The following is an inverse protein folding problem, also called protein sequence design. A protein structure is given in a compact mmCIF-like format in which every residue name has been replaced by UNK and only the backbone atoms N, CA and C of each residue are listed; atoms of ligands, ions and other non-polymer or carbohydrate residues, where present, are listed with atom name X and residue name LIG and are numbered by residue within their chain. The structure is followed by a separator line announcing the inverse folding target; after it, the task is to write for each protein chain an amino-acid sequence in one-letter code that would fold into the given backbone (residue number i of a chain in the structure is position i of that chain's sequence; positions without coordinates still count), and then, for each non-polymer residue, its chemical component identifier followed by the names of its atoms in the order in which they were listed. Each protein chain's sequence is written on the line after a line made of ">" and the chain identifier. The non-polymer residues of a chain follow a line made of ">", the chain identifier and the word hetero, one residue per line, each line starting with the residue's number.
data_IF_445451805658
#
_entry.id   IF_445451805658
#
_cell.length_a   1.000
_cell.length_b   1.000
_cell.length_c   1.000
_cell.angle_alpha   90.00
_cell.angle_beta   90.00
_cell.angle_gamma   90.00
#
_symmetry.space_group_name_H-M   'P 1'
#
loop_
_entity.id
_entity.type
_entity.pdbx_description
1 polymer ?
#
# COMPACT_ATOMS: atom_id res chain seq x y z
N UNK A 1 17.77 -28.16 -13.16
CA UNK A 1 16.62 -28.22 -12.57
C UNK A 1 15.83 -27.57 -11.98
N UNK A 2 14.59 -26.65 -12.53
CA UNK A 2 13.99 -25.17 -12.65
C UNK A 2 13.21 -25.93 -11.62
N UNK A 3 13.41 -24.66 -10.40
CA UNK A 3 12.37 -24.21 -9.42
C UNK A 3 11.50 -22.83 -9.75
N UNK A 4 10.00 -23.45 -9.99
CA UNK A 4 9.17 -22.59 -10.43
C UNK A 4 9.01 -21.30 -9.32
N UNK A 5 9.39 -20.23 -10.22
CA UNK A 5 9.03 -19.11 -9.58
C UNK A 5 7.44 -18.36 -9.56
N UNK A 6 6.86 -18.96 -8.87
CA UNK A 6 5.20 -18.41 -8.50
C UNK A 6 4.83 -18.08 -7.14
N UNK A 7 4.51 -16.59 -7.07
CA UNK A 7 3.53 -15.96 -5.73
C UNK A 7 4.59 -15.80 -4.70
N UNK A 8 5.25 -16.93 -3.89
CA UNK A 8 6.45 -16.49 -3.11
C UNK A 8 7.71 -15.58 -3.56
N UNK A 9 8.16 -15.24 -4.69
CA UNK A 9 8.87 -13.87 -4.39
C UNK A 9 8.41 -12.56 -4.68
N UNK A 10 6.77 -12.74 -4.85
CA UNK A 10 6.74 -11.03 -4.75
C UNK A 10 6.10 -10.55 -3.48
N UNK A 11 6.17 -11.46 -2.51
CA UNK A 11 5.96 -11.11 -0.95
C UNK A 11 7.09 -11.02 -0.65
N UNK A 12 8.01 -11.46 -0.86
CA UNK A 12 9.68 -11.53 -0.69
C UNK A 12 9.92 -10.09 -1.14
N UNK A 13 10.24 -9.73 -1.84
CA UNK A 13 10.49 -8.43 -2.77
C UNK A 13 9.72 -6.96 -1.95
N UNK A 14 8.44 -7.10 -1.57
CA UNK A 14 7.64 -6.08 -0.56
C UNK A 14 8.00 -6.11 0.91
N UNK A 15 7.97 -7.21 1.54
CA UNK A 15 9.14 -7.11 2.64
C UNK A 15 10.66 -6.35 3.00
N UNK A 16 10.96 -6.86 1.65
CA UNK A 16 12.42 -6.37 1.76
C UNK A 16 12.62 -5.00 1.49
N UNK A 17 11.56 -4.24 0.69
CA UNK A 17 11.94 -2.79 0.55
C UNK A 17 11.40 -2.33 1.83
N UNK A 18 10.74 -2.46 3.02
CA UNK A 18 10.67 -2.11 4.55
C UNK A 18 11.94 -2.43 4.93
N UNK A 19 12.57 -3.74 5.10
CA UNK A 19 13.53 -4.38 5.82
C UNK A 19 14.73 -3.70 5.26
N UNK A 20 14.82 -2.89 4.46
CA UNK A 20 16.00 -2.10 4.66
C UNK A 20 16.03 -1.01 4.86
N UNK A 21 15.10 -0.48 5.87
CA UNK A 21 15.09 0.80 6.05
C UNK A 21 14.17 1.06 8.00
N UNK A 22 14.11 -0.50 8.19
CA UNK A 22 13.81 -0.99 9.47
C UNK A 22 15.20 -0.99 10.90
N UNK A 23 15.58 -0.18 11.70
CA UNK A 23 16.12 -1.21 12.40
C UNK A 23 16.63 -2.10 12.75
N UNK A 24 17.47 -2.99 13.19
CA UNK A 24 17.61 -3.95 13.69
C UNK A 24 16.76 -4.25 14.83
N UNK A 25 16.06 -5.28 14.61
CA UNK A 25 15.09 -5.69 15.46
C UNK A 25 15.87 -5.85 17.29
N UNK A 26 15.21 -5.02 17.93
CA UNK A 26 15.32 -4.68 19.49
C UNK A 26 14.24 -4.53 20.46
N UNK A 27 14.64 -5.43 21.56
CA UNK A 27 13.25 -5.69 22.62
C UNK A 27 12.45 -4.51 23.14
N UNK A 28 12.77 -3.54 22.77
CA UNK A 28 12.15 -2.05 22.90
C UNK A 28 10.99 -2.20 21.52
N UNK A 29 10.71 -2.48 20.20
CA UNK A 29 10.41 -2.34 19.45
C UNK A 29 8.81 -1.54 19.69
N UNK A 30 8.74 -0.78 18.97
CA UNK A 30 7.47 0.17 19.32
C UNK A 30 6.11 -0.38 18.79
N UNK A 31 4.77 -0.94 19.04
CA UNK A 31 3.64 -1.28 19.07
C UNK A 31 3.75 -1.87 17.15
N UNK A 32 2.86 -2.81 16.45
CA UNK A 32 2.51 -3.08 15.76
C UNK A 32 2.19 -1.77 14.93
N UNK A 33 1.49 -0.96 15.29
CA UNK A 33 0.83 0.28 14.87
C UNK A 33 1.97 1.54 14.48
N UNK A 34 2.70 1.49 15.21
CA UNK A 34 4.53 2.02 14.80
C UNK A 34 5.12 1.77 13.73
N UNK A 35 5.65 0.39 13.47
CA UNK A 35 5.72 -0.73 12.81
C UNK A 35 4.89 -0.19 10.98
N UNK A 36 3.63 -0.55 11.53
CA UNK A 36 2.52 0.10 10.51
C UNK A 36 2.83 1.87 9.78
N UNK A 37 3.03 2.73 10.72
CA UNK A 37 3.10 3.45 10.51
C UNK A 37 4.47 4.41 9.69
N UNK A 38 5.69 3.54 10.16
CA UNK A 38 6.78 3.61 9.62
C UNK A 38 6.76 2.78 8.39
N UNK A 39 6.33 1.81 8.02
CA UNK A 39 6.34 1.30 7.10
C UNK A 39 5.05 1.70 5.84
N UNK A 40 4.25 2.55 6.30
CA UNK A 40 3.46 3.25 5.15
C UNK A 40 3.66 5.05 5.16
N UNK A 41 4.77 5.25 5.58
CA UNK A 41 5.54 6.40 5.10
C UNK A 41 6.88 6.64 5.36
N UNK A 42 7.46 6.83 4.09
CA UNK A 42 8.65 7.14 3.72
C UNK A 42 9.15 8.63 4.84
N UNK A 43 10.45 8.02 5.62
CA UNK A 43 12.07 8.61 5.90
C UNK A 43 11.59 9.03 7.30
N UNK A 44 13.06 8.84 8.24
CA UNK A 44 13.17 8.69 9.76
C UNK A 44 13.50 9.85 9.93
N UNK A 45 14.63 10.52 11.34
CA UNK A 45 13.87 11.11 12.54
C UNK A 45 14.52 12.34 12.74
N UNK A 46 14.20 13.23 11.70
CA UNK A 46 14.22 14.73 11.54
C UNK A 46 13.60 15.30 10.46
N UNK A 47 12.80 16.14 11.10
CA UNK A 47 12.24 16.99 10.19
C UNK A 47 10.40 16.65 9.84
N UNK A 48 9.99 15.59 10.09
CA UNK A 48 8.43 15.10 9.67
C UNK A 48 7.02 16.12 10.44
N UNK A 49 6.66 16.87 9.65
CA UNK A 49 5.19 17.23 10.77
C UNK A 49 4.69 15.82 11.44
N UNK A 50 4.09 15.83 12.36
CA UNK A 50 3.44 14.68 13.34
C UNK A 50 2.25 14.02 12.33
N UNK A 51 2.39 12.52 11.89
CA UNK A 51 1.48 12.13 11.33
C UNK A 51 -0.09 12.57 11.71
N UNK A 52 -1.33 12.69 10.50
CA UNK A 52 -2.11 13.28 10.45
C UNK A 52 -3.15 12.44 11.90
N UNK A 53 -3.62 13.53 12.61
CA UNK A 53 -4.49 12.90 14.45
C UNK A 53 -5.48 11.95 13.51
N UNK A 54 -5.76 12.37 12.22
CA UNK A 54 -7.09 11.24 11.61
C UNK A 54 -6.79 10.17 11.41
N UNK A 55 -5.24 9.64 11.04
CA UNK A 55 -4.53 8.31 10.86
C UNK A 55 -4.39 7.29 12.22
N UNK A 56 -4.07 8.23 13.42
CA UNK A 56 -3.95 7.54 14.58
C UNK A 56 -5.34 7.21 14.82
N UNK A 57 -6.00 8.08 14.94
CA UNK A 57 -7.71 7.87 15.24
C UNK A 57 -7.95 6.35 14.75
N UNK A 58 -7.58 6.47 13.53
CA UNK A 58 -8.18 5.36 12.75
C UNK A 58 -7.94 4.02 12.76
N UNK A 59 -6.39 3.98 13.11
CA UNK A 59 -5.94 2.76 13.91
C UNK A 59 -6.38 2.61 15.41
N UNK A 60 -6.73 3.23 16.11
CA UNK A 60 -7.26 3.26 17.22
C UNK A 60 -8.31 2.78 17.43
N UNK A 61 -9.38 3.05 16.45
CA UNK A 61 -10.67 2.42 15.90
C UNK A 61 -10.52 1.10 15.84
N UNK A 62 -9.74 1.13 14.48
CA UNK A 62 -9.40 -0.87 13.90
C UNK A 62 -8.66 -1.72 15.19
N UNK A 63 -8.10 -1.25 16.32
CA UNK A 63 -7.70 -1.92 17.18
C UNK A 63 -8.94 -1.91 17.97
N UNK A 64 -9.38 -0.97 18.21
CA UNK A 64 -10.08 -1.09 19.27
C UNK A 64 -11.64 -2.17 18.87
N UNK A 65 -12.04 -2.97 17.96
CA UNK A 65 -13.04 -3.53 17.23
C UNK A 65 -12.47 -4.64 15.67
N UNK A 66 -11.10 -5.31 16.34
CA UNK A 66 -10.54 -5.97 14.61
C UNK A 66 -10.83 -6.54 14.14
N UNK A 67 -12.27 -6.97 14.27
CA UNK A 67 -13.24 -8.20 13.75
C UNK A 67 -13.12 -8.37 12.26
N UNK A 68 -13.10 -6.98 11.63
CA UNK A 68 -13.01 -7.44 10.33
C UNK A 68 -11.81 -7.72 9.70
N UNK A 69 -11.05 -6.32 10.67
CA UNK A 69 -9.32 -6.80 9.90
C UNK A 69 -8.86 -8.11 9.83
N UNK A 70 -8.50 -8.35 11.08
CA UNK A 70 -8.50 -9.92 11.85
C UNK A 70 -8.86 -11.13 10.80
N UNK A 71 -9.97 -10.96 10.45
CA UNK A 71 -11.37 -12.15 9.66
C UNK A 71 -10.43 -12.47 8.63
N UNK A 72 -10.61 -11.11 7.86
CA UNK A 72 -10.35 -10.51 6.43
C UNK A 72 -9.26 -10.65 5.73
N UNK A 73 -8.17 -9.99 6.74
CA UNK A 73 -6.51 -9.66 6.24
C UNK A 73 -6.04 -11.00 7.12
N UNK A 74 -5.89 -10.67 8.26
CA UNK A 74 -5.22 -11.57 9.49
C UNK A 74 -4.46 -10.07 9.91
N UNK A 75 -3.37 -10.75 10.96
CA UNK A 75 -2.46 -9.62 11.87
C UNK A 75 -1.40 -8.58 11.34
N UNK A 76 -1.46 -8.65 9.85
CA UNK A 76 -0.62 -7.17 9.48
C UNK A 76 -1.29 -7.02 7.93
N UNK A 77 -0.68 -6.32 6.85
CA UNK A 77 -0.48 -6.15 5.49
C UNK A 77 0.03 -6.69 4.72
N UNK A 78 1.57 -7.31 5.85
CA UNK A 78 2.04 -8.47 5.38
C UNK A 78 1.83 -9.75 5.10
N UNK A 79 0.95 -10.32 6.20
CA UNK A 79 0.69 -11.80 6.61
C UNK A 79 -0.76 -11.68 6.17
N UNK A 80 -1.06 -12.13 4.99
CA UNK A 80 -2.75 -12.09 4.54
C UNK A 80 -3.03 -13.52 4.69
N UNK A 81 -3.62 -14.20 5.79
CA UNK A 81 -4.01 -15.24 6.60
C UNK A 81 -5.97 -15.16 6.50
N UNK A 82 -6.39 -14.53 6.14
CA UNK A 82 -7.88 -14.24 6.65
C UNK A 82 -8.66 -14.70 5.30
N UNK A 83 -9.86 -14.50 5.39
CA UNK A 83 -10.46 -14.92 3.74
C UNK A 83 -10.10 -14.20 2.74
N UNK A 84 -9.51 -13.26 2.40
CA UNK A 84 -9.32 -12.39 1.51
C UNK A 84 -7.47 -12.85 0.59
N UNK A 85 -7.40 -14.00 1.75
CA UNK A 85 -5.83 -14.29 0.77
C UNK A 85 -5.67 -15.28 -0.30
N UNK A 86 -7.03 -15.43 -0.90
CA UNK A 86 -7.04 -15.84 -2.16
C UNK A 86 -7.84 -15.07 -3.27
N UNK A 87 -8.16 -13.73 -2.72
CA UNK A 87 -9.04 -12.92 -3.59
C UNK A 87 -8.55 -12.49 -4.49
N UNK A 88 -9.14 -12.39 -6.30
CA UNK A 88 -8.63 -11.49 -7.21
C UNK A 88 -9.68 -10.91 -7.46
N UNK A 89 -9.55 -9.90 -8.38
CA UNK A 89 -10.16 -9.46 -9.66
C UNK A 89 -9.93 -8.99 -10.71
N UNK A 90 -8.46 -9.78 -11.14
CA UNK A 90 -8.10 -9.43 -12.31
C UNK A 90 -8.43 -10.27 -13.76
N UNK A 91 -9.60 -11.11 -13.09
CA UNK A 91 -10.47 -11.92 -14.56
C UNK A 91 -11.49 -10.83 -15.06
N UNK A 92 -12.10 -9.70 -14.04
CA UNK A 92 -13.17 -9.39 -14.30
C UNK A 92 -12.91 -7.79 -14.56
N UNK A 93 -11.79 -7.39 -13.96
CA UNK A 93 -11.79 -5.57 -14.66
C UNK A 93 -11.62 -5.39 -15.79
N UNK A 94 -11.48 -6.56 -16.75
CA UNK A 94 -11.82 -6.02 -17.90
C UNK A 94 -12.98 -5.49 -18.59
N UNK A 95 -13.92 -5.65 -17.77
CA UNK A 95 -15.52 -5.09 -17.78
C UNK A 95 -15.47 -4.06 -17.47
N UNK A 96 -14.43 -3.20 -16.64
CA UNK A 96 -14.50 -1.58 -16.07
C UNK A 96 -14.63 -0.57 -17.93
N UNK A 97 -15.71 0.07 -17.66
CA UNK A 97 -16.32 0.88 -18.85
C UNK A 97 -15.32 2.88 -18.70
N UNK A 98 -15.41 2.83 -17.28
CA UNK A 98 -15.36 4.14 -16.77
C UNK A 98 -14.17 4.29 -16.94
N UNK A 99 -13.32 5.68 -17.42
CA UNK A 99 -12.11 5.94 -16.91
C UNK A 99 -11.31 5.63 -15.23
N UNK A 100 -10.56 5.02 -15.52
CA UNK A 100 -9.90 4.82 -14.01
C UNK A 100 -8.41 5.48 -14.36
N UNK A 101 -7.85 5.71 -12.65
CA UNK A 101 -6.84 6.08 -11.89
C UNK A 101 -6.19 5.03 -11.64
N UNK A 102 -5.00 4.74 -11.51
CA UNK A 102 -4.11 3.88 -10.80
C UNK A 102 -3.12 4.88 -10.15
N UNK A 103 -2.92 4.65 -9.41
CA UNK A 103 -1.84 5.13 -8.48
C UNK A 103 -1.01 4.32 -7.02
N UNK A 104 0.29 4.14 -7.19
CA UNK A 104 0.73 3.74 -6.35
C UNK A 104 2.46 4.90 -5.32
N UNK A 105 3.04 4.77 -4.65
CA UNK A 105 4.24 4.84 -4.28
C UNK A 105 5.43 4.18 -4.84
N UNK A 106 6.52 5.13 -5.13
CA UNK A 106 7.57 4.00 -5.31
C UNK A 106 8.32 3.02 -4.19
N UNK A 107 7.77 3.33 -2.98
CA UNK A 107 8.30 2.15 -2.21
C UNK A 107 6.98 1.37 -1.24
N UNK A 108 5.46 2.16 -1.85
CA UNK A 108 4.87 1.06 -1.79
C UNK A 108 4.68 -0.15 -1.16
N UNK A 109 3.86 -0.58 -0.49
CA UNK A 109 3.37 -2.17 -0.53
C UNK A 109 3.06 -2.90 -1.53
N UNK A 110 1.93 -1.83 -2.34
CA UNK A 110 1.81 -1.97 -4.04
C UNK A 110 2.70 -1.77 -4.90
N UNK A 111 3.42 -2.39 -4.68
CA UNK A 111 4.61 -2.30 -5.94
C UNK A 111 3.91 -2.77 -7.81
N UNK A 112 4.60 -2.28 -8.16
CA UNK A 112 4.31 -2.30 -9.71
C UNK A 112 4.06 -3.39 -10.40
N UNK A 113 4.30 -4.61 -10.02
CA UNK A 113 3.85 -5.62 -10.42
C UNK A 113 3.04 -6.25 -9.80
N UNK A 114 2.05 -5.46 -8.70
CA UNK A 114 0.74 -5.79 -8.05
C UNK A 114 0.00 -4.49 -9.41
N UNK A 115 0.27 -3.78 -9.25
CA UNK A 115 -0.65 -2.50 -10.00
C UNK A 115 -0.39 -2.60 -11.92
N UNK A 116 0.72 -3.26 -12.39
CA UNK A 116 0.51 -4.08 -13.75
C UNK A 116 -0.24 -4.51 -14.39
N UNK A 117 -0.98 -5.54 -13.38
CA UNK A 117 -1.81 -6.79 -14.81
C UNK A 117 -3.27 -5.32 -14.58
N UNK A 118 -3.60 -4.43 -13.78
CA UNK A 118 -4.85 -3.44 -13.97
C UNK A 118 -4.58 -3.21 -14.99
N UNK A 119 -3.14 -2.15 -15.15
CA UNK A 119 -3.21 -1.09 -16.20
C UNK A 119 -2.75 -2.23 -17.70
N UNK A 120 -3.14 -3.53 -17.78
CA UNK A 120 -2.98 -3.93 -19.24
C UNK A 120 -4.20 -4.72 -18.96
N UNK A 121 -4.59 -4.37 -18.37
CA UNK A 121 -6.17 -5.33 -18.43
C UNK A 121 -7.62 -4.39 -18.47
N UNK A 122 -7.66 -2.85 -17.61
CA UNK A 122 -8.23 -2.09 -17.75
C UNK A 122 -8.48 -1.28 -19.03
N UNK A 123 -9.67 -1.25 -19.48
CA UNK A 123 -9.75 -0.34 -21.37
C UNK A 123 -9.26 0.71 -20.84
N UNK A 124 -9.35 1.62 -19.89
CA UNK A 124 -9.42 3.31 -20.34
C UNK A 124 -8.77 4.05 -19.13
N UNK A 125 -7.42 2.89 -18.51
CA UNK A 125 -6.52 3.40 -17.51
C UNK A 125 -5.52 4.50 -17.53
N UNK A 126 -5.36 5.64 -16.55
CA UNK A 126 -4.13 6.16 -16.74
C UNK A 126 -3.43 5.48 -15.34
N UNK A 127 -2.02 5.60 -15.31
CA UNK A 127 -1.30 4.96 -13.67
C UNK A 127 -0.24 6.19 -13.60
N UNK A 128 -0.08 7.06 -12.60
CA UNK A 128 0.73 7.72 -11.54
C UNK A 128 1.35 6.77 -10.16
N UNK A 129 2.71 7.02 -10.33
CA UNK A 129 3.54 6.29 -9.49
C UNK A 129 4.28 7.83 -8.53
N UNK A 130 3.86 8.04 -7.68
CA UNK A 130 4.44 8.64 -6.21
C UNK A 130 6.00 8.59 -6.11
N UNK A 131 7.07 9.42 -6.76
CA UNK A 131 8.11 9.07 -6.49
C UNK A 131 9.05 9.17 -5.17
N UNK A 132 8.20 9.92 -4.12
CA UNK A 132 8.46 10.37 -2.78
C UNK A 132 7.66 9.73 -1.54
N UNK A 133 6.82 8.90 -2.56
CA UNK A 133 5.42 8.24 -1.27
C UNK A 133 6.02 6.72 -1.29
N UNK A 134 5.71 6.27 -0.60
CA UNK A 134 5.07 4.77 0.06
C UNK A 134 3.46 4.52 -0.29
N UNK A 135 2.60 4.06 0.86
CA UNK A 135 1.84 3.51 0.45
C UNK A 135 0.40 4.77 0.94
N UNK A 136 0.79 5.78 1.78
CA UNK A 136 0.25 7.02 2.08
C UNK A 136 -0.02 8.60 1.23
N UNK A 137 0.16 8.32 -0.24
CA UNK A 137 1.13 9.36 -1.19
C UNK A 137 -0.10 10.51 -0.55
N UNK A 138 -1.27 10.26 -0.41
CA UNK A 138 -2.15 11.34 0.17
C UNK A 138 -1.85 12.28 1.07
N UNK A 139 -0.82 11.85 1.99
CA UNK A 139 -0.43 12.45 3.18
C UNK A 139 1.58 12.74 2.79
N UNK A 140 1.87 11.66 1.81
CA UNK A 140 3.19 12.10 1.98
C UNK A 140 3.56 13.13 0.93
N UNK A 141 3.13 12.69 -0.75
CA UNK A 141 3.16 14.33 -1.82
C UNK A 141 1.88 14.72 -1.54
N UNK A 142 0.91 15.36 -0.90
CA UNK A 142 -0.30 16.13 -0.38
C UNK A 142 -0.79 16.67 -1.76
N UNK A 143 0.29 17.49 -1.99
CA UNK A 143 -0.23 19.12 -3.06
C UNK A 143 -0.25 18.15 -4.47
N UNK A 144 0.48 17.27 -4.65
CA UNK A 144 1.05 16.62 -6.18
C UNK A 144 -0.41 15.61 -5.94
N UNK A 145 -0.56 14.79 -5.10
CA UNK A 145 -1.72 13.72 -5.01
C UNK A 145 -3.00 14.43 -5.47
N UNK A 146 -3.57 15.48 -4.56
CA UNK A 146 -4.72 16.31 -5.25
C UNK A 146 -4.38 17.22 -6.51
N UNK A 147 -3.16 17.37 -6.85
CA UNK A 147 -3.23 18.20 -8.01
C UNK A 147 -3.67 16.43 -9.05
N UNK A 148 -3.24 15.58 -9.13
CA UNK A 148 -3.55 14.97 -10.08
C UNK A 148 -4.76 14.21 -9.92
N UNK A 149 -5.90 13.60 -9.03
CA UNK A 149 -6.94 13.58 -8.92
C UNK A 149 -7.62 14.36 -9.31
N UNK A 150 -7.61 15.80 -8.79
CA UNK A 150 -7.87 16.75 -9.61
C UNK A 150 -8.02 16.85 -11.04
N UNK A 151 -6.96 16.63 -11.60
CA UNK A 151 -7.16 16.63 -13.02
C UNK A 151 -7.46 15.39 -13.54
N UNK A 152 -7.64 14.45 -12.85
CA UNK A 152 -8.52 13.20 -13.73
C UNK A 152 -9.58 13.63 -13.04
N UNK A 153 -10.73 14.20 -12.25
CA UNK A 153 -11.45 14.01 -11.92
C UNK A 153 -12.43 15.15 -12.77
N UNK A 154 -11.95 16.10 -13.09
CA UNK A 154 -12.14 17.07 -14.06
C UNK A 154 -11.90 17.06 -15.44
N UNK A 155 -11.17 16.39 -15.73
CA UNK A 155 -10.89 15.85 -17.20
C UNK A 155 -9.78 16.87 -17.66
N UNK A 156 -9.13 18.13 -17.11
CA UNK A 156 -8.43 18.58 -17.26
C UNK A 156 -7.19 18.79 -17.50
#
# INVERSE_FOLDING_TARGET
>A
MMMEKGQDSLLYDAALVLLRHLPLWTPDTPTLDSLLLHALSRRGPAGRPAPPEELGSSFAAMQADPIVYSTMLGPSEFTIVGTLKDWSCLDQIHTIDCPTLLTNGADDEAQDVAVQPFFAKIPKVRWVTFANSSHMAFFEERDRYFEIVGKFLTGA
#
